data_IF_458782274998
#
_entry.id   IF_458782274998
#
_cell.length_a   1.000
_cell.length_b   1.000
_cell.length_c   1.000
_cell.angle_alpha   90.00
_cell.angle_beta   90.00
_cell.angle_gamma   90.00
#
_symmetry.space_group_name_H-M   'P 1'
#
loop_
_entity.id
_entity.type
_entity.pdbx_description
1 polymer ?
#
# COMPACT_ATOMS: atom_id res chain seq x y z
N UNK A 1 -14.32 -11.21 25.40
CA UNK A 1 -13.67 -10.04 26.35
C UNK A 1 -14.57 -8.63 26.95
N UNK A 2 -14.58 -8.54 28.18
CA UNK A 2 -15.11 -7.33 28.21
C UNK A 2 -14.79 -6.16 27.45
N UNK A 3 -15.59 -5.83 26.70
CA UNK A 3 -15.12 -4.88 25.86
C UNK A 3 -16.35 -3.52 27.03
N UNK A 4 -15.90 -2.39 27.26
CA UNK A 4 -17.02 -1.48 27.58
C UNK A 4 -18.15 -1.21 26.11
N UNK A 5 -17.76 -1.40 25.44
CA UNK A 5 -18.68 -1.26 24.27
C UNK A 5 -18.85 -2.50 23.17
N UNK A 6 -19.89 -3.46 23.69
CA UNK A 6 -19.63 -5.16 22.91
C UNK A 6 -20.57 -4.80 21.73
N UNK A 7 -21.34 -3.76 21.63
CA UNK A 7 -22.09 -3.11 20.29
C UNK A 7 -21.07 -2.99 18.89
N UNK A 8 -20.13 -2.23 19.06
CA UNK A 8 -18.64 -1.70 18.28
C UNK A 8 -18.31 -3.27 18.03
N UNK A 9 -18.14 -4.08 18.89
CA UNK A 9 -17.81 -5.78 17.96
C UNK A 9 -18.39 -5.68 16.88
N UNK A 10 -19.65 -5.38 16.29
CA UNK A 10 -20.71 -6.34 15.68
C UNK A 10 -20.06 -5.31 14.41
N UNK A 11 -19.57 -4.40 14.57
CA UNK A 11 -19.39 -3.66 13.32
C UNK A 11 -17.36 -3.99 13.13
N UNK A 12 -16.94 -5.00 14.10
CA UNK A 12 -15.18 -5.38 13.88
C UNK A 12 -14.95 -5.45 12.40
N UNK A 13 -16.46 -6.18 11.89
CA UNK A 13 -15.80 -6.48 9.99
C UNK A 13 -15.52 -5.17 9.56
N UNK A 14 -16.32 -4.22 9.40
CA UNK A 14 -16.15 -2.56 9.28
C UNK A 14 -14.64 -2.48 9.30
N UNK A 15 -13.68 -2.56 10.17
CA UNK A 15 -12.36 -2.10 10.53
C UNK A 15 -11.48 -2.57 9.55
N UNK A 16 -11.37 -3.96 9.18
CA UNK A 16 -10.07 -3.86 8.01
C UNK A 16 -10.77 -3.49 6.44
N UNK A 17 -11.87 -3.25 6.25
CA UNK A 17 -12.78 -2.65 5.05
C UNK A 17 -12.04 -0.91 4.76
N UNK A 18 -11.96 -0.24 6.40
CA UNK A 18 -11.75 1.29 6.09
C UNK A 18 -10.23 0.99 6.13
N UNK A 19 -9.33 0.55 6.46
CA UNK A 19 -8.22 0.25 6.69
C UNK A 19 -7.94 -0.29 4.89
N UNK A 20 -8.71 -0.81 4.29
CA UNK A 20 -8.31 -1.82 2.98
C UNK A 20 -8.27 -0.44 1.93
N UNK A 21 -9.39 0.90 2.38
CA UNK A 21 -9.85 1.77 1.48
C UNK A 21 -8.76 2.94 1.69
N UNK A 22 -8.58 3.55 3.06
CA UNK A 22 -7.18 3.98 3.70
C UNK A 22 -6.41 3.51 2.95
N UNK A 23 -5.57 2.33 3.18
CA UNK A 23 -4.25 2.07 2.11
C UNK A 23 -4.41 2.28 0.32
N UNK A 24 -5.71 1.65 0.04
CA UNK A 24 -5.65 2.16 -1.73
C UNK A 24 -5.50 3.38 -1.56
N UNK A 25 -5.76 4.09 -1.26
CA UNK A 25 -6.00 5.56 -1.47
C UNK A 25 -4.56 6.07 -1.35
N UNK A 26 -3.50 5.64 -0.47
CA UNK A 26 -2.27 5.98 -0.29
C UNK A 26 -1.26 5.61 -1.32
N UNK A 27 -1.76 4.32 -1.76
CA UNK A 27 -0.99 3.54 -2.99
C UNK A 27 -1.84 4.61 -4.19
N UNK A 28 -2.75 4.69 -4.87
CA UNK A 28 -3.50 5.59 -5.46
C UNK A 28 -2.26 7.32 -5.65
N UNK A 29 -2.08 7.38 -4.42
CA UNK A 29 -1.76 8.84 -4.32
C UNK A 29 -0.03 8.57 -4.99
N UNK A 30 0.36 7.79 -4.33
CA UNK A 30 1.65 7.10 -4.74
C UNK A 30 1.73 7.26 -6.40
N UNK A 31 0.87 6.20 -6.84
CA UNK A 31 1.23 6.15 -7.99
C UNK A 31 0.77 7.40 -8.94
N UNK A 32 -0.48 7.89 -8.56
CA UNK A 32 0.00 9.12 -9.33
C UNK A 32 1.08 10.65 -9.14
N UNK A 33 1.71 10.15 -8.11
CA UNK A 33 3.00 11.02 -7.98
C UNK A 33 3.75 10.40 -8.40
N UNK A 34 4.09 9.02 -8.89
CA UNK A 34 4.97 8.86 -10.01
C UNK A 34 4.79 8.94 -11.24
N UNK A 35 3.37 8.88 -11.70
CA UNK A 35 2.97 9.16 -12.81
C UNK A 35 3.16 10.56 -13.52
N UNK A 36 3.05 11.40 -12.37
CA UNK A 36 3.72 13.02 -12.22
C UNK A 36 4.77 13.13 -12.57
N UNK A 37 5.66 12.49 -11.64
CA UNK A 37 7.33 12.98 -11.91
C UNK A 37 8.35 11.43 -12.94
N UNK A 38 7.72 11.05 -13.66
CA UNK A 38 7.80 9.85 -13.93
C UNK A 38 9.35 10.20 -14.76
N UNK A 39 9.42 11.69 -15.14
CA UNK A 39 10.79 12.72 -16.02
C UNK A 39 11.39 12.56 -14.87
N UNK A 40 11.65 13.09 -13.58
CA UNK A 40 12.10 13.13 -13.18
C UNK A 40 12.93 12.02 -12.21
N UNK A 41 11.66 10.96 -11.97
CA UNK A 41 12.36 9.71 -11.46
C UNK A 41 13.06 8.95 -13.11
N UNK A 42 12.72 9.55 -14.08
CA UNK A 42 13.78 8.83 -14.86
C UNK A 42 15.16 9.08 -15.54
N UNK A 43 15.81 10.35 -14.29
CA UNK A 43 16.90 10.86 -14.28
C UNK A 43 17.75 10.51 -13.12
N UNK A 44 16.69 9.34 -12.16
CA UNK A 44 17.53 8.97 -10.80
C UNK A 44 18.25 7.92 -11.05
N UNK A 45 19.46 7.74 -10.84
CA UNK A 45 20.25 6.11 -10.87
C UNK A 45 19.64 5.43 -9.96
N UNK A 46 19.28 4.51 -10.05
CA UNK A 46 19.02 3.03 -9.02
C UNK A 46 19.93 2.28 -9.46
N UNK A 47 20.81 1.89 -8.70
CA UNK A 47 22.32 1.27 -8.62
C UNK A 47 21.36 -0.25 -9.06
N UNK A 48 20.43 -0.53 -8.50
CA UNK A 48 19.50 -2.49 -9.11
C UNK A 48 19.21 -2.19 -10.06
N UNK A 49 18.56 -1.44 -10.46
CA UNK A 49 17.40 -1.35 -11.49
C UNK A 49 17.82 -1.07 -12.81
N UNK A 50 18.88 0.10 -12.52
CA UNK A 50 19.50 1.43 -13.89
C UNK A 50 18.72 2.96 -13.45
N UNK A 51 18.93 3.19 -15.53
CA UNK A 51 17.71 4.87 -15.28
C UNK A 51 17.35 4.55 -16.56
N UNK A 52 15.62 4.86 -16.51
CA UNK A 52 14.86 5.20 -17.50
C UNK A 52 13.26 4.61 -16.92
N UNK A 53 12.21 5.44 -17.49
CA UNK A 53 11.43 6.37 -17.42
C UNK A 53 10.19 4.82 -17.16
N UNK A 54 11.09 3.89 -18.18
CA UNK A 54 10.07 2.81 -18.04
C UNK A 54 10.18 2.19 -16.30
N UNK A 55 10.80 2.28 -15.33
CA UNK A 55 10.64 2.09 -13.70
C UNK A 55 9.82 2.91 -13.18
N UNK A 56 9.75 4.41 -13.93
CA UNK A 56 8.65 5.16 -13.00
C UNK A 56 6.85 4.22 -14.15
N UNK A 57 7.48 4.13 -14.83
CA UNK A 57 5.96 3.27 -15.87
C UNK A 57 5.26 1.92 -14.90
N UNK A 58 6.26 1.12 -14.22
CA UNK A 58 6.45 -0.12 -13.98
C UNK A 58 5.72 0.02 -12.51
N UNK A 59 6.48 1.36 -11.80
CA UNK A 59 6.14 1.21 -10.44
C UNK A 59 4.96 2.09 -10.46
N UNK A 60 4.44 2.82 -11.56
CA UNK A 60 2.93 3.22 -11.63
C UNK A 60 1.69 2.27 -11.41
N UNK A 61 2.15 0.99 -12.45
CA UNK A 61 1.52 -0.05 -12.64
C UNK A 61 1.00 -0.88 -11.68
N UNK A 62 2.07 -1.23 -10.75
CA UNK A 62 2.45 -2.01 -10.14
C UNK A 62 1.48 -1.31 -8.73
N UNK A 63 2.06 -0.33 -8.35
CA UNK A 63 0.81 0.55 -7.05
C UNK A 63 -0.51 0.86 -7.06
N UNK A 64 -0.58 0.96 -8.64
CA UNK A 64 -2.40 1.28 -9.18
C UNK A 64 -2.99 -0.44 -9.22
N UNK A 65 -2.01 -0.95 -9.32
CA UNK A 65 -3.07 -2.53 -9.58
C UNK A 65 -3.02 -2.57 -8.05
N UNK A 66 -2.42 -2.72 -7.50
CA UNK A 66 -2.12 -3.05 -5.59
C UNK A 66 -3.70 -2.37 -4.78
N UNK A 67 -3.43 -0.58 -5.34
CA UNK A 67 -4.50 -0.04 -4.50
C UNK A 67 -6.15 -0.17 -5.85
N UNK A 68 -6.57 -0.87 -6.85
CA UNK A 68 -7.35 -1.49 -6.95
C UNK A 68 -7.97 -2.99 -6.42
N UNK A 69 -7.04 -3.69 -6.60
CA UNK A 69 -7.05 -5.02 -5.83
C UNK A 69 -7.36 -4.72 -4.24
N UNK A 70 -6.74 -3.95 -3.37
CA UNK A 70 -6.89 -3.63 -2.20
C UNK A 70 -8.39 -2.92 -2.02
N UNK A 71 -9.10 -1.98 -2.76
CA UNK A 71 -10.24 -1.50 -2.77
C UNK A 71 -10.90 -2.37 -3.69
N UNK A 72 -11.06 -3.44 -4.26
CA UNK A 72 -12.05 -4.11 -4.85
C UNK A 72 -12.45 -5.53 -3.84
N UNK A 73 -11.17 -5.55 -3.13
CA UNK A 73 -11.18 -6.72 -2.18
C UNK A 73 -11.03 -7.81 -2.82
N UNK A 74 -10.08 -7.92 -3.69
CA UNK A 74 -9.96 -9.38 -5.00
C UNK A 74 -8.50 -9.33 -4.78
N UNK A 75 -8.45 -10.87 -3.91
CA UNK A 75 -6.94 -11.41 -3.39
C UNK A 75 -6.14 -10.50 -2.50
N UNK A 76 -6.64 -10.05 -1.21
CA UNK A 76 -6.69 -9.18 -0.54
C UNK A 76 -5.24 -9.61 0.85
N UNK A 77 -5.19 -10.81 0.80
CA UNK A 77 -3.92 -11.21 1.63
C UNK A 77 -2.44 -10.80 0.70
N UNK A 78 -2.86 -11.28 -0.84
CA UNK A 78 -1.53 -10.65 -1.28
C UNK A 78 -1.42 -9.35 -2.05
N UNK A 79 -2.64 -8.54 -2.11
CA UNK A 79 -2.46 -7.43 -2.41
C UNK A 79 -1.89 -6.70 -0.55
N UNK A 80 -2.14 -6.96 0.00
CA UNK A 80 -1.88 -6.62 1.55
C UNK A 80 -0.09 -7.16 2.20
N UNK A 81 0.41 -8.18 1.24
CA UNK A 81 1.77 -8.60 1.22
C UNK A 81 2.50 -7.92 0.36
N UNK A 82 2.51 -7.60 -0.82
CA UNK A 82 3.37 -6.94 -1.59
C UNK A 82 3.02 -5.27 -1.26
N UNK A 83 2.02 -4.56 -0.53
CA UNK A 83 1.89 -3.31 0.19
C UNK A 83 2.72 -3.09 1.29
N UNK A 84 3.20 -4.47 2.24
CA UNK A 84 4.23 -4.52 2.74
C UNK A 84 5.40 -4.06 2.53
N UNK A 85 5.85 -5.28 1.38
CA UNK A 85 7.33 -4.79 0.60
C UNK A 85 7.41 -3.52 0.06
N UNK A 86 6.13 -2.87 -0.44
CA UNK A 86 6.23 -1.03 -0.75
C UNK A 86 6.25 0.19 0.16
N UNK A 87 5.44 -0.46 1.45
CA UNK A 87 5.67 0.76 2.42
C UNK A 87 7.32 0.29 3.23
N UNK A 88 7.41 -0.90 3.17
CA UNK A 88 8.95 -1.07 3.81
C UNK A 88 9.76 -0.76 2.90
N UNK A 89 10.34 -0.83 1.89
CA UNK A 89 11.03 -0.15 0.49
C UNK A 89 11.24 1.39 1.15
N UNK A 90 9.38 2.16 0.98
CA UNK A 90 9.44 3.68 1.30
C UNK A 90 10.10 4.25 2.47
N UNK A 91 10.12 3.07 3.44
CA UNK A 91 11.04 3.34 5.19
C UNK A 91 12.30 3.59 4.45
N UNK A 92 13.15 2.48 4.20
CA UNK A 92 14.21 2.37 3.79
C UNK A 92 14.75 3.25 3.43
N UNK A 93 14.63 3.66 2.25
CA UNK A 93 15.08 4.34 0.92
C UNK A 93 14.37 5.64 0.90
N UNK A 94 13.57 6.00 1.74
CA UNK A 94 13.24 7.46 1.59
C UNK A 94 14.73 8.16 1.93
N UNK A 95 15.52 8.37 2.60
CA UNK A 95 17.07 9.02 2.77
C UNK A 95 17.77 8.96 1.25
N UNK A 96 17.72 7.87 0.67
CA UNK A 96 18.42 8.00 -0.59
C UNK A 96 18.47 7.91 -1.55
N UNK A 97 16.49 8.26 -2.19
CA UNK A 97 15.89 8.49 -3.01
C UNK A 97 14.83 9.25 -3.11
N UNK A 98 15.55 10.35 -2.80
CA UNK A 98 13.83 11.30 -2.13
C UNK A 98 13.36 11.73 -3.37
N UNK A 99 13.79 11.73 -4.60
CA UNK A 99 12.34 12.23 -6.06
C UNK A 99 11.59 11.03 -6.20
N UNK A 100 11.84 9.55 -5.59
CA UNK A 100 11.19 8.47 -5.60
C UNK A 100 10.15 7.94 -4.21
N UNK A 101 10.75 8.21 -3.59
CA UNK A 101 10.04 8.34 -1.98
C UNK A 101 9.79 9.44 -1.14
N UNK A 102 8.12 9.55 -1.62
CA UNK A 102 7.90 10.55 -1.26
C UNK A 102 7.15 10.93 0.57
N UNK A 103 6.79 9.87 0.82
CA UNK A 103 6.15 9.54 2.51
C UNK A 103 7.36 9.57 3.28
N UNK A 104 7.25 10.69 3.98
CA UNK A 104 7.82 10.88 5.61
C UNK A 104 7.97 9.16 6.11
N UNK A 105 9.10 9.46 6.91
CA UNK A 105 9.04 7.98 7.83
C UNK A 105 8.12 7.85 8.74
N UNK A 106 7.50 8.40 9.20
CA UNK A 106 5.55 8.42 9.92
C UNK A 106 4.93 8.20 8.92
N UNK A 107 4.78 8.41 7.92
CA UNK A 107 3.79 7.91 6.80
C UNK A 107 4.08 6.50 6.26
N UNK A 108 5.24 6.36 6.00
CA UNK A 108 5.29 4.59 5.67
C UNK A 108 5.34 4.05 6.83
N UNK A 109 6.00 4.14 7.66
CA UNK A 109 5.81 3.72 9.31
C UNK A 109 4.31 2.96 9.13
N UNK A 110 3.42 3.99 9.06
CA UNK A 110 1.70 4.21 9.29
C UNK A 110 1.53 3.01 8.63
N UNK A 111 1.92 3.28 7.19
CA UNK A 111 1.21 2.55 6.17
C UNK A 111 1.85 1.15 5.88
N UNK A 112 2.71 0.92 6.53
CA UNK A 112 3.84 -0.33 6.89
C UNK A 112 2.43 -0.98 7.58
N UNK A 113 2.18 -0.46 9.16
CA UNK A 113 1.33 -0.93 10.11
C UNK A 113 0.19 -1.62 9.57
N UNK A 114 -0.38 -0.53 8.89
CA UNK A 114 -2.04 -0.87 7.96
C UNK A 114 -1.82 -1.84 6.89
N UNK A 115 -0.67 -1.97 5.99
CA UNK A 115 -0.80 -3.31 5.62
C UNK A 115 -0.61 -4.72 6.52
N UNK A 116 0.62 -4.43 7.63
CA UNK A 116 0.93 -5.98 8.36
C UNK A 116 -0.38 -5.77 8.90
N UNK A 117 -1.17 -5.20 9.43
CA UNK A 117 -2.66 -5.20 10.01
C UNK A 117 -3.78 -5.76 8.98
N UNK A 118 -3.91 -5.50 8.20
CA UNK A 118 -4.61 -5.95 7.21
C UNK A 118 -4.02 -7.47 6.44
N UNK A 119 -3.20 -7.88 6.78
CA UNK A 119 -2.25 -9.01 6.46
C UNK A 119 -2.92 -9.86 8.00
N UNK A 120 -2.97 -9.92 8.74
CA UNK A 120 -3.50 -10.64 10.13
C UNK A 120 -4.78 -10.69 10.29
N UNK A 121 -5.45 -9.54 9.70
CA UNK A 121 -6.68 -9.19 10.03
C UNK A 121 -7.56 -9.78 8.98
N UNK A 122 -6.93 -9.62 7.51
CA UNK A 122 -7.76 -10.51 6.46
C UNK A 122 -8.23 -9.51 5.82
N UNK A 123 -9.38 -10.50 4.94
CA UNK A 123 -10.16 -9.70 3.69
C UNK A 123 -10.77 -8.72 4.55
N UNK A 124 -11.69 -9.09 5.37
CA UNK A 124 -12.90 -7.54 6.02
C UNK A 124 -13.90 -8.09 5.16
N UNK A 125 -15.09 -7.14 5.25
CA UNK A 125 -16.15 -7.16 4.83
C UNK A 125 -16.40 -6.92 3.18
N UNK A 126 -16.39 -8.58 2.65
CA UNK A 126 -17.11 -8.19 1.34
C UNK A 126 -15.64 -8.44 0.36
N UNK A 127 -14.53 -9.56 1.15
CA UNK A 127 -13.28 -9.52 -0.09
C UNK A 127 -13.59 -11.29 0.42
N UNK A 128 -13.26 -11.96 -1.55
CA UNK A 128 -13.49 -13.25 -1.73
C UNK A 128 -11.56 -13.66 -2.02
N UNK A 129 -11.53 -14.18 0.23
CA UNK A 129 -10.83 -14.68 -0.01
C UNK A 129 -10.95 -15.77 -0.20
N UNK A 130 -9.94 -16.94 -0.94
CA UNK A 130 -10.49 -17.94 -1.71
C UNK A 130 -10.70 -18.80 -0.36
N UNK A 131 -12.39 -19.61 -0.37
CA UNK A 131 -12.08 -20.87 0.57
C UNK A 131 -11.29 -22.03 0.50
N UNK A 132 -9.84 -22.11 1.26
CA UNK A 132 -9.15 -23.37 1.01
C UNK A 132 -10.43 -24.76 0.82
#
# INVERSE_FOLDING_TARGET
>A
MLSDFPQLLAYGFFAPTLLRAAAAFVFFYLAYYHFKHKEQIAHTRFPVVGEGVWIAWFAVAVEFSLAAALLLGWHTQVASAFGVVVAFKQLFWHGKYPGFFVFSRSTSFLLLAVCASLLVSGAGALAQDLPL
#
